data_IF_533871296214
#
_entry.id   IF_533871296214
#
_cell.length_a   1.000
_cell.length_b   1.000
_cell.length_c   1.000
_cell.angle_alpha   90.00
_cell.angle_beta   90.00
_cell.angle_gamma   90.00
#
_symmetry.space_group_name_H-M   'P 1'
#
loop_
_entity.id
_entity.type
_entity.pdbx_description
1 polymer ?
#
# COMPACT_ATOMS: atom_id res chain seq x y z
N UNK A 1 15.72 0.66 -2.30
CA UNK A 1 14.59 0.05 -2.12
C UNK A 1 13.63 1.12 -2.45
N UNK A 2 12.58 1.17 -3.30
CA UNK A 2 11.62 1.86 -3.68
C UNK A 2 10.47 2.37 -2.43
N UNK A 3 9.86 3.40 -2.43
CA UNK A 3 8.79 3.68 -1.24
C UNK A 3 8.07 4.14 -1.77
N UNK A 4 6.79 3.73 -1.52
CA UNK A 4 5.46 4.88 -1.99
C UNK A 4 4.90 5.15 -0.69
N UNK A 5 4.26 6.50 -1.22
CA UNK A 5 3.52 7.30 0.04
C UNK A 5 2.39 7.91 -0.84
N UNK A 6 1.02 8.03 -0.40
CA UNK A 6 -0.33 8.22 -0.67
C UNK A 6 -0.37 9.21 0.24
N UNK A 7 -1.72 9.90 0.01
CA UNK A 7 -2.75 10.95 1.14
C UNK A 7 -3.97 10.08 0.85
N UNK A 8 -4.82 9.75 1.80
CA UNK A 8 -6.02 9.87 1.98
C UNK A 8 -6.66 10.44 2.81
N UNK A 9 -8.26 10.66 3.00
CA UNK A 9 -9.00 11.59 3.87
C UNK A 9 -9.81 10.23 4.89
N UNK A 10 -9.23 9.84 6.10
CA UNK A 10 -9.96 9.40 7.00
C UNK A 10 -11.10 9.20 7.45
N UNK A 11 -11.70 8.86 7.18
CA UNK A 11 -13.53 8.26 7.56
C UNK A 11 -13.48 8.95 9.61
N UNK A 12 -12.47 8.94 10.37
CA UNK A 12 -12.66 8.86 11.75
C UNK A 12 -12.64 10.20 11.83
N UNK A 13 -11.40 10.93 11.34
CA UNK A 13 -11.06 12.00 12.12
C UNK A 13 -11.52 13.40 10.57
N UNK A 14 -12.04 12.92 9.66
CA UNK A 14 -12.12 13.88 8.15
C UNK A 14 -10.73 14.36 7.93
N UNK A 15 -10.07 14.36 7.92
CA UNK A 15 -8.57 14.89 7.81
C UNK A 15 -7.70 13.74 6.97
N UNK A 16 -6.71 14.49 6.12
CA UNK A 16 -6.11 13.70 5.36
C UNK A 16 -4.78 13.04 6.26
N UNK A 17 -4.35 12.05 6.00
CA UNK A 17 -3.54 11.23 6.61
C UNK A 17 -2.70 10.51 6.01
N UNK A 18 -1.42 10.91 5.58
CA UNK A 18 -0.40 10.36 4.73
C UNK A 18 0.13 9.01 5.45
N UNK A 19 0.07 7.76 4.39
CA UNK A 19 0.74 6.86 4.48
C UNK A 19 1.71 6.46 3.94
N UNK A 20 2.96 5.86 4.26
CA UNK A 20 4.18 5.57 3.18
C UNK A 20 4.94 4.01 3.54
N UNK A 21 4.59 3.48 2.49
CA UNK A 21 5.33 2.09 2.38
C UNK A 21 6.38 2.01 1.84
N UNK A 22 7.28 0.94 1.90
CA UNK A 22 8.60 0.31 0.96
C UNK A 22 7.91 -0.96 0.43
N UNK A 23 8.29 -1.15 -1.32
CA UNK A 23 7.77 -2.30 -2.07
C UNK A 23 8.35 -3.42 -1.57
N UNK A 24 7.72 -4.32 -1.88
CA UNK A 24 7.68 -5.60 -1.43
C UNK A 24 7.44 -6.90 -2.37
N UNK A 25 7.77 -7.89 -2.66
CA UNK A 25 6.90 -8.80 -3.12
C UNK A 25 5.70 -9.40 -2.91
N UNK A 26 4.63 -9.54 -4.12
CA UNK A 26 3.23 -9.81 -2.87
C UNK A 26 3.73 -11.17 -2.14
N UNK A 27 4.33 -12.36 -2.88
CA UNK A 27 4.62 -13.76 -1.62
C UNK A 27 5.15 -13.15 -0.51
N UNK A 28 6.10 -12.08 -0.75
CA UNK A 28 6.88 -11.51 0.91
C UNK A 28 5.68 -11.20 1.64
N UNK A 29 4.90 -10.62 1.20
CA UNK A 29 3.87 -9.83 1.94
C UNK A 29 3.08 -10.80 2.87
N UNK A 30 2.43 -12.02 1.62
CA UNK A 30 1.68 -12.78 1.72
C UNK A 30 1.99 -13.91 2.86
N UNK A 31 3.19 -13.78 3.03
CA UNK A 31 3.81 -14.97 4.02
C UNK A 31 4.07 -14.10 5.51
N UNK A 32 4.79 -12.95 5.23
CA UNK A 32 4.71 -12.47 6.19
C UNK A 32 3.94 -12.08 6.80
N UNK A 33 2.70 -11.27 6.52
CA UNK A 33 1.23 -11.27 7.36
C UNK A 33 0.30 -12.08 7.17
N UNK A 34 0.36 -13.38 7.36
CA UNK A 34 -0.42 -14.38 6.93
C UNK A 34 -1.73 -13.97 6.67
N UNK A 35 -1.38 -13.56 5.14
CA UNK A 35 -2.69 -12.88 4.54
C UNK A 35 -2.92 -14.32 3.54
N UNK A 36 -4.06 -14.87 3.49
CA UNK A 36 -4.43 -15.12 2.42
C UNK A 36 -5.04 -14.91 1.02
N UNK A 37 -5.41 -15.42 -0.35
CA UNK A 37 -5.91 -14.63 -1.40
C UNK A 37 -4.62 -14.32 -2.59
N UNK A 38 -5.08 -14.13 -3.62
CA UNK A 38 -4.12 -14.00 -4.56
C UNK A 38 -4.17 -12.04 -4.74
N UNK A 39 -2.66 -11.92 -5.30
CA UNK A 39 -2.54 -10.46 -5.30
C UNK A 39 -3.83 -9.88 -6.47
N UNK A 40 -3.44 -8.39 -6.67
CA UNK A 40 -4.24 -7.95 -7.81
C UNK A 40 -4.17 -8.80 -8.79
N UNK A 41 -4.95 -8.58 -9.95
CA UNK A 41 -4.96 -9.40 -11.34
C UNK A 41 -4.08 -8.37 -12.09
N UNK A 42 -3.79 -6.97 -11.90
CA UNK A 42 -3.34 -6.44 -12.67
C UNK A 42 -1.82 -6.89 -12.48
N UNK A 43 -0.92 -6.52 -14.12
CA UNK A 43 0.24 -6.76 -13.70
C UNK A 43 1.19 -5.61 -13.66
N UNK A 44 0.64 -4.46 -13.39
CA UNK A 44 1.39 -3.31 -12.98
C UNK A 44 1.18 -3.28 -11.68
N UNK A 45 0.59 -4.02 -11.08
CA UNK A 45 0.24 -3.19 -9.60
C UNK A 45 2.12 -3.86 -8.15
N UNK A 46 1.93 -2.60 -7.35
CA UNK A 46 3.03 -2.79 -6.77
C UNK A 46 2.68 -3.05 -5.53
N UNK A 47 3.26 -3.73 -4.72
CA UNK A 47 2.70 -3.94 -2.94
C UNK A 47 3.57 -3.25 -2.79
N UNK A 48 3.17 -2.72 -1.08
CA UNK A 48 3.95 -1.93 -0.13
C UNK A 48 3.72 -2.48 1.00
N UNK A 49 4.58 -2.47 1.97
CA UNK A 49 4.42 -2.79 3.29
C UNK A 49 4.46 -1.78 4.24
N UNK A 50 3.54 -1.11 4.68
CA UNK A 50 3.30 0.03 5.55
C UNK A 50 4.01 0.67 6.65
N UNK A 51 4.91 1.65 6.38
CA UNK A 51 5.51 1.94 7.66
C UNK A 51 4.78 2.94 8.29
N UNK A 52 4.71 3.02 9.30
CA UNK A 52 3.85 4.10 10.58
C UNK A 52 2.27 3.55 10.32
N UNK A 53 1.63 4.60 10.01
CA UNK A 53 -0.09 4.63 11.03
C UNK A 53 -0.98 4.45 9.43
N UNK A 54 -1.53 3.09 9.08
CA UNK A 54 -2.30 2.67 7.95
C UNK A 54 -2.77 1.76 8.09
N UNK A 55 -3.34 0.77 7.13
CA UNK A 55 -3.64 -0.47 6.59
C UNK A 55 -1.62 -1.10 6.56
N UNK A 56 -1.62 -2.59 7.22
CA UNK A 56 -0.77 -2.90 6.96
C UNK A 56 0.36 -3.20 6.13
N UNK A 57 -0.84 -3.48 4.59
CA UNK A 57 0.07 -3.43 3.32
C UNK A 57 -0.86 -2.81 2.73
N UNK A 58 -0.57 -2.12 1.17
CA UNK A 58 -1.64 -1.76 -0.12
C UNK A 58 -0.63 -1.90 -1.25
N UNK A 59 -1.35 -1.95 -1.72
CA UNK A 59 -0.85 -1.65 -3.70
C UNK A 59 -1.44 -0.96 -4.23
N UNK A 60 -0.44 -0.50 -5.47
CA UNK A 60 -0.45 0.37 -6.06
C UNK A 60 -0.43 0.10 -7.71
N UNK A 61 -1.81 0.27 -8.12
CA UNK A 61 -2.29 0.39 -9.80
C UNK A 61 -2.43 2.14 -10.30
N UNK A 62 -1.22 2.48 -10.77
CA UNK A 62 -1.05 3.75 -11.08
C UNK A 62 -2.54 4.39 -11.85
N UNK A 63 -3.27 5.50 -11.51
CA UNK A 63 -3.66 5.78 -10.42
C UNK A 63 -4.39 5.69 -8.88
N UNK A 64 -4.12 4.22 -8.66
CA UNK A 64 -5.40 3.94 -8.32
C UNK A 64 -4.28 3.71 -6.85
N UNK A 65 -4.62 3.34 -5.54
CA UNK A 65 -4.40 2.91 -4.19
C UNK A 65 -5.50 1.97 -3.47
N UNK A 66 -4.82 1.12 -3.40
CA UNK A 66 -5.86 -0.52 -2.74
C UNK A 66 -5.50 -0.63 -1.46
N UNK A 67 -6.17 -1.12 -0.19
CA UNK A 67 -5.92 -1.83 1.01
C UNK A 67 -6.24 -3.49 0.64
N UNK A 68 -5.48 -4.34 1.67
CA UNK A 68 -5.97 -4.97 1.87
C UNK A 68 -6.54 -5.63 3.19
N UNK A 69 -7.88 -6.09 3.37
CA UNK A 69 -8.55 -6.25 3.99
C UNK A 69 -9.45 -8.08 3.73
N UNK A 70 -9.48 -8.32 5.06
CA UNK A 70 -10.81 -9.77 5.08
C UNK A 70 -9.99 -10.57 3.42
N UNK A 71 -8.95 -10.76 3.30
CA UNK A 71 -8.66 -11.75 2.28
C UNK A 71 -9.10 -11.25 0.95
N UNK A 72 -9.14 -9.53 0.49
CA UNK A 72 -9.67 -8.74 -0.56
C UNK A 72 -8.95 -7.80 -0.68
N UNK A 73 -8.99 -6.90 -1.88
CA UNK A 73 -8.36 -5.55 -2.18
C UNK A 73 -9.82 -4.82 -2.56
N UNK A 74 -9.39 -3.47 -1.74
CA UNK A 74 -10.50 -2.94 -1.72
C UNK A 74 -9.49 -1.15 -2.25
N UNK A 75 -10.43 -0.62 -3.32
CA UNK A 75 -9.91 0.79 -3.39
C UNK A 75 -9.90 1.87 -2.73
N UNK A 76 -9.10 2.71 -2.63
CA UNK A 76 -9.05 3.88 -1.87
C UNK A 76 -10.24 4.86 -2.46
N UNK A 77 -11.17 5.41 -1.94
CA UNK A 77 -11.95 6.17 -2.70
C UNK A 77 -11.21 7.87 -2.75
N UNK A 78 -10.51 7.94 -1.83
CA UNK A 78 -9.51 9.01 -1.55
C UNK A 78 -8.71 9.30 -1.78
N UNK A 79 -7.78 8.49 -2.35
CA UNK A 79 -6.11 8.53 -2.36
C UNK A 79 -5.15 9.28 -3.47
N UNK A 80 -4.94 9.70 -3.00
CA UNK A 80 -3.89 11.49 -3.97
C UNK A 80 -2.89 11.53 -3.20
N UNK A 81 -1.93 12.52 -4.32
CA UNK A 81 -0.38 12.82 -4.08
C UNK A 81 -0.02 11.27 -4.02
N UNK A 82 0.08 10.40 -4.94
CA UNK A 82 0.90 9.43 -4.91
C UNK A 82 2.59 9.61 -5.57
N UNK A 83 2.99 9.02 -4.55
CA UNK A 83 4.93 9.53 -4.67
C UNK A 83 5.30 8.26 -4.32
N UNK A 84 6.10 7.90 -5.82
CA UNK A 84 7.08 7.01 -5.91
C UNK A 84 8.78 7.79 -5.56
N UNK A 85 9.08 7.51 -4.53
CA UNK A 85 10.88 7.30 -4.70
C UNK A 85 11.91 6.16 -4.10
N UNK A 86 13.07 6.30 -4.26
CA UNK A 86 14.25 5.69 -4.44
C UNK A 86 14.75 5.82 -2.80
N UNK A 87 14.36 5.04 -1.83
CA UNK A 87 15.55 5.15 -0.34
C UNK A 87 16.20 4.41 -0.69
N UNK A 88 17.34 4.45 -0.12
CA UNK A 88 18.59 3.62 0.18
C UNK A 88 19.03 4.03 1.39
N UNK A 89 18.04 2.54 2.33
CA UNK A 89 18.09 1.95 3.51
C UNK A 89 19.71 1.11 3.43
N UNK A 90 20.27 1.82 4.41
CA UNK A 90 21.65 1.19 4.45
C UNK A 90 21.11 -0.02 5.47
N UNK A 91 21.79 -1.02 4.78
CA UNK A 91 21.54 -2.41 5.72
C UNK A 91 22.34 -2.70 7.15
#
# INVERSE_FOLDING_TARGET
MNACSFTFISLRNKLPCRVMGIERTWDYLKNEFDRDGNGLSDPTARYFETIGPGPQLFAVVYPSVYYHDQQQWFKYKSSYDIIFDIIDIPN
#
